data_IF_673889175359
#
_entry.id   IF_673889175359
#
_cell.length_a   1.000
_cell.length_b   1.000
_cell.length_c   1.000
_cell.angle_alpha   90.00
_cell.angle_beta   90.00
_cell.angle_gamma   90.00
#
_symmetry.space_group_name_H-M   'P 1'
#
loop_
_entity.id
_entity.type
_entity.pdbx_description
1 polymer ?
#
# COMPACT_ATOMS: atom_id res chain seq x y z
N UNK A 1 45.29 56.53 38.25
CA UNK A 1 45.06 55.39 37.76
C UNK A 1 44.00 55.16 36.95
N UNK A 2 44.15 54.20 35.45
CA UNK A 2 43.66 53.88 34.65
C UNK A 2 43.75 52.57 34.12
N UNK A 3 43.71 51.65 33.86
CA UNK A 3 43.70 50.59 33.54
C UNK A 3 43.08 50.06 31.88
N UNK A 4 43.60 50.02 30.87
CA UNK A 4 42.90 49.75 29.95
C UNK A 4 43.16 48.03 29.44
N UNK A 5 41.98 47.91 29.83
CA UNK A 5 41.80 46.30 29.08
C UNK A 5 41.00 45.88 28.02
N UNK A 6 42.17 45.68 27.23
CA UNK A 6 41.79 45.15 25.79
C UNK A 6 41.37 43.61 26.16
N UNK A 7 40.05 43.99 25.23
CA UNK A 7 39.41 42.52 24.93
C UNK A 7 39.68 41.96 23.36
N UNK A 8 40.15 40.58 23.73
CA UNK A 8 40.26 39.75 22.23
C UNK A 8 39.03 39.12 22.02
N UNK A 9 38.10 40.04 20.68
CA UNK A 9 37.40 38.79 20.41
C UNK A 9 38.08 37.94 18.87
N UNK A 10 37.82 36.70 19.46
CA UNK A 10 37.92 35.36 18.66
C UNK A 10 36.87 34.93 17.27
N UNK A 11 36.85 35.96 16.33
CA UNK A 11 36.12 35.47 15.32
C UNK A 11 36.02 34.20 15.00
N UNK A 12 34.89 33.52 15.06
CA UNK A 12 34.78 32.04 14.72
C UNK A 12 34.17 31.97 13.22
N UNK A 13 35.04 31.65 11.78
CA UNK A 13 34.70 31.48 10.51
C UNK A 13 34.19 30.32 10.67
N UNK A 14 32.80 29.76 10.22
CA UNK A 14 32.38 29.13 9.96
C UNK A 14 32.24 29.02 8.45
N UNK A 15 32.91 28.06 7.86
CA UNK A 15 33.42 27.51 6.80
C UNK A 15 32.19 26.39 6.33
N UNK A 16 31.12 27.16 5.13
CA UNK A 16 30.04 26.39 5.01
C UNK A 16 30.10 25.52 3.98
N UNK A 17 30.37 24.48 3.99
CA UNK A 17 30.70 23.04 2.86
C UNK A 17 29.05 23.18 2.14
N UNK A 18 28.80 23.69 0.85
CA UNK A 18 28.07 23.58 0.32
C UNK A 18 28.10 21.90 -0.43
N UNK A 19 27.03 21.13 -0.20
CA UNK A 19 27.02 19.76 -0.25
C UNK A 19 26.12 19.43 -1.86
N UNK A 20 26.44 19.16 -2.84
CA UNK A 20 25.21 19.61 -3.94
C UNK A 20 24.53 18.36 -3.61
N UNK A 21 23.30 18.92 -4.08
CA UNK A 21 22.06 18.03 -3.73
C UNK A 21 21.79 17.18 -4.31
N UNK A 22 21.81 16.06 -4.55
CA UNK A 22 21.64 15.17 -5.54
C UNK A 22 20.53 15.08 -5.74
N UNK A 23 19.62 15.28 -6.86
CA UNK A 23 18.17 15.66 -7.40
C UNK A 23 17.95 13.75 -6.80
N UNK A 24 16.70 13.78 -6.06
CA UNK A 24 16.39 12.85 -5.75
C UNK A 24 15.61 12.03 -6.95
N UNK A 25 15.82 10.90 -7.95
CA UNK A 25 15.20 10.17 -8.92
C UNK A 25 14.15 9.57 -8.15
N UNK A 26 12.89 10.31 -8.54
CA UNK A 26 11.52 9.99 -8.64
C UNK A 26 11.80 8.19 -9.04
N UNK A 27 11.49 7.47 -8.24
CA UNK A 27 10.84 5.81 -8.36
C UNK A 27 9.75 5.68 -8.58
N UNK A 28 9.20 4.89 -9.29
CA UNK A 28 8.14 4.26 -9.58
C UNK A 28 7.68 3.27 -8.41
N UNK A 29 6.87 3.40 -7.51
CA UNK A 29 6.56 2.47 -6.96
C UNK A 29 5.32 1.68 -7.06
N UNK A 30 5.47 0.02 -7.62
CA UNK A 30 4.62 -0.56 -7.90
C UNK A 30 2.97 -0.35 -7.51
N UNK A 31 2.61 -0.07 -6.55
CA UNK A 31 1.35 0.29 -6.10
C UNK A 31 1.07 1.70 -6.41
N UNK A 32 1.55 2.55 -7.32
CA UNK A 32 0.86 3.93 -8.21
C UNK A 32 0.49 3.58 -9.21
N UNK A 33 0.60 2.20 -9.28
CA UNK A 33 0.12 2.12 -11.40
C UNK A 33 -1.17 2.02 -10.74
N UNK A 34 -2.06 2.47 -12.14
CA UNK A 34 -3.45 2.41 -12.01
C UNK A 34 -3.99 1.90 -12.25
N UNK A 35 -3.71 0.57 -12.98
CA UNK A 35 -3.99 -0.68 -13.31
C UNK A 35 -4.18 -1.88 -11.98
N UNK A 36 -3.82 -1.10 -10.83
CA UNK A 36 -3.87 -1.79 -9.79
C UNK A 36 -5.10 -1.10 -8.82
N UNK A 37 -4.90 -0.27 -9.02
CA UNK A 37 -6.15 0.25 -8.78
C UNK A 37 -7.37 0.32 -9.34
N UNK A 38 -7.48 -0.03 -10.76
CA UNK A 38 -9.24 -0.50 -11.24
C UNK A 38 -8.91 -1.88 -11.27
N UNK A 39 -8.04 -2.83 -11.38
CA UNK A 39 -8.36 -4.35 -11.58
C UNK A 39 -8.54 -4.16 -13.05
N UNK A 40 -8.68 -3.38 -14.28
CA UNK A 40 -9.18 -3.42 -15.70
C UNK A 40 -8.62 -3.30 -16.22
N UNK A 41 -7.92 -3.61 -17.34
CA UNK A 41 -7.24 -3.27 -18.51
C UNK A 41 -8.55 -3.20 -19.77
N UNK A 42 -8.45 -2.31 -20.74
CA UNK A 42 -9.74 -1.48 -21.47
C UNK A 42 -8.77 -2.45 -23.24
N UNK A 43 -9.77 -2.27 -23.58
CA UNK A 43 -9.63 -2.56 -25.35
C UNK A 43 -10.35 -1.42 -26.28
N UNK A 44 -10.71 -1.18 -27.26
CA UNK A 44 -11.93 -0.27 -27.92
C UNK A 44 -13.02 -1.37 -27.84
N UNK A 45 -12.97 -2.52 -27.84
CA UNK A 45 -14.11 -2.99 -27.71
C UNK A 45 -15.26 -3.69 -25.97
N UNK A 46 -13.77 -3.76 -25.64
CA UNK A 46 -14.43 -4.71 -24.60
C UNK A 46 -13.32 -4.17 -23.05
N UNK A 47 -14.12 -4.28 -22.07
CA UNK A 47 -12.82 -4.31 -20.45
C UNK A 47 -12.79 -6.11 -20.29
N UNK A 48 -11.54 -5.92 -19.34
CA UNK A 48 -10.75 -7.19 -19.17
C UNK A 48 -10.80 -7.07 -17.90
N UNK A 49 -11.20 -8.18 -16.42
CA UNK A 49 -10.60 -8.08 -15.06
C UNK A 49 -9.42 -8.98 -15.30
N UNK A 50 -8.56 -8.32 -14.46
CA UNK A 50 -7.34 -8.57 -14.64
C UNK A 50 -7.50 -10.18 -13.32
N UNK A 51 -6.60 -11.05 -13.91
CA UNK A 51 -6.63 -11.98 -12.43
C UNK A 51 -5.99 -11.74 -11.75
N UNK A 52 -6.08 -12.70 -10.63
CA UNK A 52 -5.13 -12.32 -9.16
C UNK A 52 -4.08 -12.90 -9.32
N UNK A 53 -3.65 -13.36 -10.36
CA UNK A 53 -1.92 -14.04 -11.37
C UNK A 53 -1.37 -13.01 -11.97
N UNK A 54 -0.66 -11.92 -11.68
CA UNK A 54 0.63 -11.29 -12.18
C UNK A 54 1.60 -11.66 -11.56
N UNK A 55 2.70 -11.13 -12.96
CA UNK A 55 4.16 -10.85 -12.62
C UNK A 55 3.97 -9.12 -12.25
N UNK A 56 4.89 -8.42 -11.34
CA UNK A 56 5.30 -7.11 -11.60
C UNK A 56 7.11 -7.32 -12.16
N UNK A 57 7.92 -6.49 -12.57
CA UNK A 57 8.44 -6.42 -13.20
C UNK A 57 9.95 -4.75 -12.73
N UNK A 58 10.87 -4.77 -12.54
CA UNK A 58 11.29 -3.22 -12.65
C UNK A 58 11.79 -2.68 -13.37
N UNK A 59 12.70 -1.87 -14.04
CA UNK A 59 13.29 -1.87 -14.91
C UNK A 59 13.99 0.05 -14.95
N UNK A 60 15.66 -0.04 -15.67
CA UNK A 60 16.00 1.11 -15.26
C UNK A 60 15.85 1.88 -14.25
N UNK A 61 16.41 1.34 -12.65
CA UNK A 61 15.96 1.77 -11.09
C UNK A 61 15.07 2.57 -11.17
N UNK A 62 13.67 1.33 -11.68
CA UNK A 62 12.06 1.86 -11.28
C UNK A 62 11.65 2.81 -11.63
N UNK A 63 12.30 3.05 -13.28
CA UNK A 63 11.99 4.22 -14.28
C UNK A 63 10.57 3.41 -14.96
N UNK A 64 10.77 2.38 -15.63
CA UNK A 64 9.29 1.57 -16.17
C UNK A 64 9.02 -0.13 -15.22
N UNK A 65 8.26 0.28 -14.36
CA UNK A 65 7.42 -1.10 -14.29
C UNK A 65 6.72 -1.90 -15.37
N UNK A 66 6.51 -2.94 -15.07
CA UNK A 66 6.04 -4.02 -16.68
C UNK A 66 5.06 -4.85 -15.98
N UNK A 67 4.41 -4.78 -15.50
CA UNK A 67 2.97 -5.86 -15.58
C UNK A 67 2.46 -7.01 -16.21
N UNK A 68 1.96 -8.16 -16.42
CA UNK A 68 2.04 -9.18 -16.67
C UNK A 68 1.43 -10.60 -16.38
N UNK A 69 0.67 -10.67 -16.74
CA UNK A 69 -0.61 -12.01 -16.41
C UNK A 69 -1.65 -11.93 -17.36
N UNK A 70 -2.60 -13.28 -16.70
CA UNK A 70 -3.73 -13.63 -17.49
C UNK A 70 -4.93 -12.74 -16.79
N UNK A 71 -5.97 -12.48 -17.73
CA UNK A 71 -7.27 -11.81 -17.26
C UNK A 71 -8.35 -13.30 -16.42
N UNK A 72 -9.24 -12.93 -15.57
CA UNK A 72 -9.76 -13.87 -15.10
C UNK A 72 -10.67 -14.67 -16.14
N UNK A 73 -10.56 -14.10 -17.43
CA UNK A 73 -11.33 -15.07 -18.71
C UNK A 73 -10.18 -15.95 -19.46
N UNK A 74 -8.49 -15.79 -18.31
CA UNK A 74 -7.17 -16.45 -19.55
C UNK A 74 -6.83 -15.89 -20.27
N UNK A 75 -6.96 -14.54 -21.18
CA UNK A 75 -6.13 -13.89 -21.93
C UNK A 75 -5.05 -13.28 -21.28
N UNK A 76 -3.53 -13.52 -21.60
CA UNK A 76 -2.65 -12.89 -21.56
C UNK A 76 -2.62 -11.43 -21.76
N UNK A 77 -1.92 -10.72 -21.04
CA UNK A 77 -1.80 -9.25 -21.22
C UNK A 77 -0.32 -8.87 -20.78
N UNK A 78 0.67 -7.84 -21.31
CA UNK A 78 1.01 -6.86 -20.60
C UNK A 78 1.02 -5.79 -20.89
N UNK A 79 1.90 -4.91 -19.57
CA UNK A 79 1.35 -3.43 -19.15
C UNK A 79 2.50 -2.59 -19.17
N UNK A 80 3.35 -1.55 -19.48
CA UNK A 80 4.05 -0.86 -19.45
C UNK A 80 3.94 0.44 -18.74
N UNK A 81 4.16 0.52 -17.54
CA UNK A 81 3.97 1.63 -16.94
C UNK A 81 5.62 2.88 -16.96
N UNK A 82 5.17 4.13 -17.27
CA UNK A 82 6.89 4.77 -17.11
C UNK A 82 6.22 6.27 -16.68
N UNK A 83 6.97 6.87 -15.98
CA UNK A 83 7.07 8.21 -15.54
C UNK A 83 8.16 8.84 -16.51
N UNK A 84 7.88 9.83 -17.45
CA UNK A 84 8.41 10.57 -18.28
C UNK A 84 7.81 12.05 -18.07
N UNK A 85 8.34 13.30 -17.23
CA UNK A 85 8.43 14.28 -17.61
C UNK A 85 7.22 14.93 -16.25
N UNK A 86 6.78 14.05 -15.03
CA UNK A 86 5.56 13.71 -14.78
C UNK A 86 4.36 13.57 -15.20
N UNK A 87 4.81 12.96 -16.39
CA UNK A 87 3.62 12.10 -16.96
C UNK A 87 3.68 10.41 -16.65
N UNK A 88 2.33 10.20 -16.35
CA UNK A 88 2.22 8.71 -16.14
C UNK A 88 2.09 7.83 -17.76
N UNK A 89 2.81 7.33 -18.53
CA UNK A 89 2.73 6.91 -19.80
C UNK A 89 2.46 5.52 -19.80
N UNK A 90 1.31 4.49 -20.18
CA UNK A 90 0.85 3.38 -20.06
C UNK A 90 1.05 2.60 -21.21
N UNK A 91 1.50 1.92 -21.52
CA UNK A 91 1.09 1.20 -22.78
C UNK A 91 1.23 -0.37 -22.87
N UNK A 92 0.38 -1.23 -23.64
CA UNK A 92 0.01 -2.33 -23.01
C UNK A 92 -0.60 -3.30 -24.37
N UNK A 93 -0.71 -4.25 -24.02
CA UNK A 93 -0.98 -5.14 -25.09
C UNK A 93 -1.80 -6.71 -24.25
N UNK A 94 -3.03 -6.78 -25.03
CA UNK A 94 -4.23 -8.40 -25.16
C UNK A 94 -3.96 -9.11 -25.71
N UNK A 95 -3.92 -10.35 -25.67
CA UNK A 95 -3.67 -11.18 -26.54
C UNK A 95 -4.91 -12.32 -26.95
N UNK A 96 -5.79 -12.05 -28.19
CA UNK A 96 -7.22 -12.03 -28.09
C UNK A 96 -6.94 -12.70 -29.26
N UNK A 97 -7.69 -14.37 -29.53
CA UNK A 97 -8.39 -14.56 -30.93
C UNK A 97 -7.09 -14.99 -31.92
N UNK A 98 -5.69 -14.99 -31.07
CA UNK A 98 -4.32 -15.68 -31.51
C UNK A 98 -3.77 -14.31 -32.20
N UNK A 99 -4.23 -13.41 -31.39
CA UNK A 99 -3.21 -11.96 -31.96
C UNK A 99 -3.04 -11.26 -30.62
N UNK A 100 -2.26 -10.32 -30.95
CA UNK A 100 -2.12 -8.74 -29.73
C UNK A 100 -2.86 -7.75 -29.81
N UNK A 101 -3.81 -7.12 -29.11
CA UNK A 101 -4.83 -6.10 -29.11
C UNK A 101 -4.06 -4.80 -28.50
N UNK A 102 -4.00 -3.59 -28.96
CA UNK A 102 -3.69 -2.89 -27.83
C UNK A 102 -4.73 -2.11 -27.05
N UNK A 103 -4.16 -2.02 -26.04
CA UNK A 103 -5.09 -1.61 -24.62
C UNK A 103 -4.89 0.10 -24.71
N UNK A 104 -6.36 0.21 -24.43
CA UNK A 104 -6.41 1.70 -24.10
C UNK A 104 -6.31 1.96 -23.12
N UNK A 105 -5.76 3.20 -22.79
CA UNK A 105 -5.56 3.97 -21.58
C UNK A 105 -6.24 4.98 -22.34
N UNK A 106 -7.46 5.44 -21.44
CA UNK A 106 -8.34 6.80 -20.97
C UNK A 106 -6.67 7.34 -20.56
N UNK A 107 -6.14 8.90 -20.93
CA UNK A 107 -5.24 9.77 -20.53
C UNK A 107 -5.95 10.22 -19.18
N UNK A 108 -5.15 8.77 -17.94
CA UNK A 108 -5.00 9.41 -16.89
C UNK A 108 -4.18 10.89 -16.63
N UNK A 109 -4.90 11.68 -17.05
CA UNK A 109 -4.34 13.32 -17.00
C UNK A 109 -3.86 13.60 -15.61
N UNK A 110 -2.72 13.68 -14.93
CA UNK A 110 -2.14 14.76 -13.72
C UNK A 110 -3.57 15.30 -12.93
N UNK A 111 -3.78 14.07 -12.30
CA UNK A 111 -4.31 14.52 -10.43
C UNK A 111 -3.56 14.26 -9.83
N UNK A 112 -2.15 15.08 -9.73
CA UNK A 112 -1.66 14.80 -8.19
C UNK A 112 -2.53 16.44 -7.81
N UNK A 113 -4.06 15.54 -7.31
CA UNK A 113 -4.59 16.84 -7.04
C UNK A 113 -4.22 16.98 -5.19
N UNK A 114 -4.03 17.90 -4.93
CA UNK A 114 -4.22 18.54 -3.77
C UNK A 114 -6.01 19.02 -3.62
N UNK A 115 -6.21 17.49 -2.63
CA UNK A 115 -7.74 17.53 -2.63
C UNK A 115 -8.45 18.56 -1.25
N UNK A 116 -8.37 19.75 -1.55
CA UNK A 116 -9.06 20.58 -1.02
C UNK A 116 -10.72 20.30 -1.27
N UNK A 117 -11.58 19.11 -0.04
CA UNK A 117 -12.70 19.56 0.15
C UNK A 117 -13.67 19.88 -0.54
N UNK A 118 -14.27 18.20 -1.06
CA UNK A 118 -15.46 18.32 -1.34
C UNK A 118 -16.27 17.33 -0.66
N UNK A 119 -17.32 17.31 0.09
CA UNK A 119 -17.93 15.86 0.50
C UNK A 119 -17.98 14.29 0.16
N UNK A 120 -17.26 13.97 -0.02
CA UNK A 120 -17.04 12.26 -0.64
C UNK A 120 -17.40 11.95 0.72
N UNK A 121 -19.24 10.87 0.50
CA UNK A 121 -19.50 10.05 1.68
C UNK A 121 -18.35 9.21 1.67
N UNK A 122 -17.98 9.04 2.93
CA UNK A 122 -16.56 8.19 3.09
C UNK A 122 -17.09 6.53 2.54
N UNK A 123 -16.55 5.84 2.21
CA UNK A 123 -17.03 4.51 1.18
C UNK A 123 -17.39 3.45 2.75
N UNK A 124 -18.39 2.75 2.17
CA UNK A 124 -18.95 1.93 3.43
C UNK A 124 -17.82 0.82 3.73
N UNK A 125 -17.18 0.71 4.38
CA UNK A 125 -15.67 0.41 4.43
C UNK A 125 -16.39 -1.43 5.21
N UNK A 126 -15.17 -2.41 4.68
CA UNK A 126 -15.54 -3.47 5.34
C UNK A 126 -14.38 -4.73 5.04
N UNK A 127 -14.14 -5.09 6.53
CA UNK A 127 -13.32 -5.76 7.05
C UNK A 127 -13.48 -7.02 7.43
N UNK A 128 -11.85 -7.68 6.62
CA UNK A 128 -11.66 -8.77 6.33
C UNK A 128 -10.11 -9.56 7.38
N UNK A 129 -10.63 -10.55 8.12
CA UNK A 129 -9.60 -10.63 9.25
C UNK A 129 -9.02 -12.08 9.10
N UNK A 130 -7.84 -12.05 9.21
CA UNK A 130 -7.04 -13.64 9.35
C UNK A 130 -6.30 -13.96 10.32
N UNK A 131 -6.21 -14.74 10.86
CA UNK A 131 -5.71 -15.55 12.10
C UNK A 131 -4.98 -16.63 11.97
N UNK A 132 -4.15 -16.33 13.06
CA UNK A 132 -3.73 -18.09 13.58
C UNK A 132 -4.56 -19.43 13.87
N UNK A 133 -4.69 -20.20 13.11
CA UNK A 133 -5.58 -21.27 13.37
C UNK A 133 -5.86 -21.84 14.83
N UNK A 134 -4.50 -21.79 15.77
CA UNK A 134 -4.07 -22.89 16.58
C UNK A 134 -2.89 -22.02 17.00
N UNK A 135 -3.35 -21.68 18.80
CA UNK A 135 -1.64 -21.24 19.36
C UNK A 135 -1.67 -21.80 20.54
N UNK A 136 -0.25 -21.91 20.56
CA UNK A 136 0.54 -22.71 21.20
C UNK A 136 1.32 -21.57 22.44
N UNK A 137 1.79 -22.16 23.71
CA UNK A 137 2.85 -21.19 24.15
C UNK A 137 4.06 -21.25 23.36
N UNK A 138 4.70 -20.28 23.92
CA UNK A 138 5.62 -19.71 22.83
C UNK A 138 5.35 -19.82 21.15
N UNK A 139 4.74 -20.03 20.97
CA UNK A 139 3.97 -19.81 19.73
C UNK A 139 3.49 -18.19 19.21
N UNK A 140 4.11 -17.60 18.13
CA UNK A 140 3.45 -16.00 18.04
C UNK A 140 2.33 -16.45 17.60
N UNK A 141 1.26 -15.26 18.05
CA UNK A 141 -0.03 -15.09 17.25
C UNK A 141 0.12 -14.00 16.63
N UNK A 142 -0.22 -14.61 15.03
CA UNK A 142 -0.20 -13.50 14.10
C UNK A 142 -1.96 -13.13 13.92
N UNK A 143 -1.81 -11.82 13.52
CA UNK A 143 -3.45 -11.59 12.94
C UNK A 143 -3.13 -10.37 11.76
N UNK A 144 -4.22 -10.50 10.41
CA UNK A 144 -3.91 -10.02 9.47
C UNK A 144 -4.95 -9.63 9.24
N UNK A 145 -5.44 -8.21 9.14
CA UNK A 145 -6.50 -7.12 8.76
C UNK A 145 -6.50 -6.65 7.74
N UNK A 146 -7.50 -6.80 6.60
CA UNK A 146 -7.72 -5.87 5.42
C UNK A 146 -8.63 -5.37 5.49
N UNK A 147 -8.71 -3.90 5.03
CA UNK A 147 -9.72 -2.89 4.93
C UNK A 147 -10.40 -2.87 3.27
N UNK A 148 -10.86 -2.90 3.00
CA UNK A 148 -11.85 -2.93 1.87
C UNK A 148 -13.15 -2.07 1.13
N UNK A 149 -13.04 -1.19 0.55
CA UNK A 149 -14.36 -0.76 -0.35
C UNK A 149 -15.01 -1.75 -0.11
N UNK A 150 -16.85 -1.58 0.46
CA UNK A 150 -18.08 -2.64 0.51
C UNK A 150 -18.15 -2.88 -0.86
N UNK A 151 -18.26 -1.84 -1.75
CA UNK A 151 -18.87 -2.15 -2.86
C UNK A 151 -17.34 -3.15 -3.59
N UNK A 152 -16.47 -2.73 -3.49
CA UNK A 152 -15.63 -3.50 -4.58
C UNK A 152 -15.26 -4.78 -3.77
N UNK A 153 -15.07 -5.30 -2.61
CA UNK A 153 -14.94 -6.68 -2.50
C UNK A 153 -16.32 -7.02 -1.84
N UNK A 154 -17.43 -7.43 -3.15
CA UNK A 154 -18.74 -7.93 -2.78
C UNK A 154 -18.59 -9.24 -2.33
N UNK A 155 -17.57 -10.10 -1.74
CA UNK A 155 -17.72 -12.06 -1.72
C UNK A 155 -17.14 -11.93 -0.74
N UNK A 156 -16.46 -10.83 0.15
CA UNK A 156 -15.99 -11.24 1.64
C UNK A 156 -14.36 -12.16 1.17
N UNK A 157 -13.78 -12.15 -0.33
CA UNK A 157 -12.21 -12.28 -0.01
C UNK A 157 -11.45 -11.56 0.21
N UNK A 158 -10.83 -12.18 1.38
CA UNK A 158 -9.57 -11.66 1.99
C UNK A 158 -8.35 -11.72 0.81
N UNK A 159 -8.28 -13.02 -0.28
CA UNK A 159 -7.02 -12.70 -0.79
C UNK A 159 -7.75 -11.76 -2.42
N UNK A 160 -8.35 -10.69 -1.99
CA UNK A 160 -8.69 -10.10 -3.37
C UNK A 160 -7.28 -9.02 -3.76
N UNK A 161 -7.44 -8.53 -4.34
CA UNK A 161 -5.94 -7.76 -5.02
C UNK A 161 -6.46 -6.41 -5.62
N UNK A 162 -7.46 -6.06 -4.65
CA UNK A 162 -7.26 -5.02 -5.56
C UNK A 162 -9.10 -4.19 -4.90
N UNK A 163 -9.43 -2.79 -4.83
CA UNK A 163 -10.78 -2.49 -3.62
C UNK A 163 -10.27 -2.30 -2.42
N UNK A 164 -9.11 -2.35 -2.11
CA UNK A 164 -8.27 -2.26 -0.65
C UNK A 164 -8.48 -0.48 -0.39
N UNK A 165 -8.26 -0.43 0.71
CA UNK A 165 -7.95 1.13 1.38
C UNK A 165 -7.07 1.14 2.44
N UNK A 166 -6.20 2.50 1.75
CA UNK A 166 -4.89 2.73 2.71
C UNK A 166 -4.93 3.61 3.55
N UNK A 167 -4.01 3.67 4.68
CA UNK A 167 -3.95 4.85 5.55
C UNK A 167 -5.21 4.52 6.41
N UNK A 168 -5.95 3.88 6.23
CA UNK A 168 -6.68 3.67 7.41
C UNK A 168 -6.25 3.53 9.00
N UNK A 169 -6.57 3.92 10.31
CA UNK A 169 -6.38 3.63 11.58
C UNK A 169 -7.32 2.65 11.54
N UNK A 170 -6.15 1.35 12.13
CA UNK A 170 -6.52 0.33 13.04
C UNK A 170 -5.96 0.66 14.53
N UNK A 171 -7.25 -0.18 15.57
CA UNK A 171 -6.96 -0.72 16.72
C UNK A 171 -7.41 -2.24 16.77
N UNK A 172 -6.30 -2.82 17.62
CA UNK A 172 -6.27 -4.14 17.46
C UNK A 172 -6.21 -4.51 19.39
N UNK A 173 -7.53 -4.44 20.32
CA UNK A 173 -7.86 -5.34 21.52
C UNK A 173 -7.61 -6.60 21.49
N UNK A 174 -7.12 -7.03 22.35
CA UNK A 174 -6.99 -8.80 22.78
C UNK A 174 -7.50 -8.79 24.43
N UNK A 175 -8.08 -9.23 24.33
CA UNK A 175 -8.70 -9.87 26.00
C UNK A 175 -8.25 -11.10 26.32
N UNK A 176 -8.11 -11.05 27.63
CA UNK A 176 -7.87 -12.58 28.10
C UNK A 176 -9.34 -13.63 28.31
N UNK A 177 -9.76 -14.98 28.83
CA UNK A 177 -10.65 -15.48 28.76
C UNK A 177 -11.39 -15.37 29.97
N UNK A 178 -10.84 -13.83 30.79
CA UNK A 178 -12.07 -13.17 31.84
C UNK A 178 -12.13 -12.15 31.25
N UNK A 179 -12.07 -11.65 29.70
CA UNK A 179 -12.41 -10.48 29.33
C UNK A 179 -11.52 -9.13 30.09
N UNK A 180 -10.42 -9.21 30.80
CA UNK A 180 -9.20 -8.27 30.19
C UNK A 180 -8.16 -8.24 29.82
N UNK A 181 -8.07 -7.13 29.66
CA UNK A 181 -7.01 -6.44 28.39
C UNK A 181 -5.76 -7.25 28.25
N UNK A 182 -5.14 -8.18 27.38
CA UNK A 182 -3.87 -8.62 27.39
C UNK A 182 -3.04 -7.74 26.33
N UNK A 183 -3.52 -6.79 25.21
CA UNK A 183 -2.78 -6.36 24.69
C UNK A 183 -3.49 -5.82 23.65
N UNK A 184 -2.73 -4.69 23.28
CA UNK A 184 -3.39 -3.96 21.71
C UNK A 184 -2.23 -3.33 21.13
N UNK A 185 -2.74 -3.34 19.76
CA UNK A 185 -1.99 -2.88 18.77
C UNK A 185 -2.38 -1.69 17.76
N UNK A 186 -2.17 -0.50 17.73
CA UNK A 186 -2.69 0.42 16.83
C UNK A 186 -1.38 0.86 15.61
N UNK A 187 -2.09 0.87 14.50
CA UNK A 187 -1.35 1.44 13.15
C UNK A 187 -2.15 1.94 12.25
N UNK A 188 -1.69 1.91 10.74
CA UNK A 188 -2.63 2.53 9.86
C UNK A 188 -2.28 1.08 9.38
N UNK A 189 -3.49 0.64 8.08
CA UNK A 189 -3.12 -0.34 6.68
C UNK A 189 -2.05 0.82 5.92
N UNK A 190 -1.12 -0.23 5.14
CA UNK A 190 -0.17 -0.09 4.17
C UNK A 190 -1.07 -0.14 3.09
N UNK A 191 -0.10 -0.22 1.93
CA UNK A 191 -0.39 0.48 0.47
C UNK A 191 -1.32 -0.82 -0.20
N UNK A 192 -1.71 -1.65 0.73
CA UNK A 192 -2.22 -2.84 -0.09
C UNK A 192 -3.57 -3.49 1.20
N UNK A 193 -3.86 -1.83 1.93
CA UNK A 193 -5.08 -1.61 2.63
C UNK A 193 -4.66 -2.81 3.66
N UNK A 194 -4.11 -3.13 3.94
CA UNK A 194 -3.42 -4.17 4.94
C UNK A 194 -2.26 -3.74 6.37
N UNK A 195 -2.91 -4.73 7.53
CA UNK A 195 -2.51 -3.98 8.77
C UNK A 195 -1.90 -5.17 9.44
N UNK A 196 -0.67 -5.93 9.79
CA UNK A 196 -0.66 -6.85 10.64
C UNK A 196 0.15 -6.44 12.17
N UNK A 197 -0.56 -7.65 12.96
CA UNK A 197 -0.16 -7.51 14.04
C UNK A 197 0.34 -8.98 14.70
N UNK A 198 1.25 -9.15 15.75
CA UNK A 198 1.42 -10.26 16.22
C UNK A 198 1.81 -9.89 17.78
N UNK A 199 2.03 -10.73 18.33
CA UNK A 199 2.65 -11.27 20.14
C UNK A 199 2.80 -12.75 20.29
N UNK A 200 3.93 -13.16 20.75
CA UNK A 200 4.68 -14.34 21.51
C UNK A 200 3.68 -14.37 23.07
N UNK A 201 2.63 -15.96 22.15
CA UNK A 201 2.50 -16.09 23.81
C UNK A 201 3.16 -17.11 24.96
N UNK A 202 3.15 -16.13 25.89
CA UNK A 202 4.09 -16.55 26.67
C UNK A 202 3.04 -18.28 27.49
N UNK A 203 4.17 -18.73 28.17
CA UNK A 203 3.97 -20.16 29.29
C UNK A 203 2.95 -19.84 30.81
N UNK A 204 2.71 -18.30 30.92
CA UNK A 204 1.64 -17.75 31.70
C UNK A 204 0.44 -17.63 31.30
N UNK A 205 0.23 -17.12 30.04
CA UNK A 205 -1.14 -17.47 29.54
C UNK A 205 -2.15 -18.30 29.72
N UNK A 206 -3.23 -17.84 30.26
CA UNK A 206 -4.69 -18.56 30.75
C UNK A 206 -4.87 -19.91 29.41
N UNK A 207 -5.31 -20.59 30.00
CA UNK A 207 -5.74 -21.76 28.91
C UNK A 207 -7.47 -21.34 28.40
N UNK A 208 -7.58 -21.14 27.77
CA UNK A 208 -9.07 -20.47 27.23
C UNK A 208 -9.29 -19.81 25.72
N UNK A 209 -10.54 -19.04 25.87
CA UNK A 209 -11.16 -18.16 24.26
C UNK A 209 -10.27 -16.72 24.32
N UNK A 210 -9.91 -16.70 24.00
CA UNK A 210 -9.21 -14.84 24.19
C UNK A 210 -10.22 -14.26 22.87
N UNK A 211 -10.49 -13.15 23.40
CA UNK A 211 -11.33 -12.00 22.14
C UNK A 211 -10.25 -11.14 21.33
N UNK A 212 -11.16 -11.22 20.75
CA UNK A 212 -10.80 -9.77 19.46
C UNK A 212 -11.05 -8.98 18.90
N UNK A 213 -10.85 -7.88 19.37
CA UNK A 213 -11.73 -6.63 19.10
C UNK A 213 -11.46 -5.61 18.23
N UNK A 214 -11.68 -5.36 17.11
CA UNK A 214 -11.17 -4.82 16.14
C UNK A 214 -11.79 -3.34 15.78
N UNK A 215 -10.93 -2.19 15.59
CA UNK A 215 -11.71 -0.52 15.01
C UNK A 215 -11.02 -0.11 14.40
N UNK A 216 -11.98 0.57 13.26
CA UNK A 216 -11.34 1.05 12.23
C UNK A 216 -12.20 2.68 12.00
#
# INVERSE_FOLDING_TARGET
MASLKQYLTLGFFSLILLIPQTALSQQIEPESSPLLESGIISTKNKDYMISNDFDIRQFFFGKILRMSGTTSDGNFYYVYHRIIDDEISLRGKIFLDGKFVPLEFNKISKQVTEESSTSTEQPEMKILVQQSERIYWEKNYGITIRVFDAELNKFDDFNQNWGYLSDIDVLVEITNPENEPLTSFKGKTDSNGTFEAGFLVFYKTMKGEYAVKISV
#
